data_IF_763064663760
#
_entry.id   IF_763064663760
#
_cell.length_a   1.000
_cell.length_b   1.000
_cell.length_c   1.000
_cell.angle_alpha   90.00
_cell.angle_beta   90.00
_cell.angle_gamma   90.00
#
_symmetry.space_group_name_H-M   'P 1'
#
loop_
_entity.id
_entity.type
_entity.pdbx_description
1 polymer ?
#
# COMPACT_ATOMS: atom_id res chain seq x y z
N UNK A 1 1.59 -38.49 -2.82
CA UNK A 1 2.12 -38.73 -1.61
C UNK A 1 1.13 -37.43 -0.39
N UNK A 2 1.15 -38.58 0.42
CA UNK A 2 0.11 -37.66 1.30
C UNK A 2 1.22 -36.45 2.15
N UNK A 3 0.47 -35.30 2.16
CA UNK A 3 1.46 -34.44 2.87
C UNK A 3 1.02 -34.35 4.48
N UNK A 4 1.56 -34.41 5.51
CA UNK A 4 1.55 -34.22 6.70
C UNK A 4 1.02 -33.94 7.41
N UNK A 5 1.92 -32.48 7.39
CA UNK A 5 1.31 -31.48 8.03
C UNK A 5 0.88 -30.31 7.49
N UNK A 6 0.66 -29.58 9.02
CA UNK A 6 -0.09 -28.20 7.90
C UNK A 6 1.28 -27.02 8.10
N UNK A 7 2.12 -27.45 7.99
CA UNK A 7 3.07 -26.32 7.63
C UNK A 7 3.87 -26.55 6.22
N UNK A 8 3.95 -27.98 5.82
CA UNK A 8 4.72 -29.03 4.96
C UNK A 8 3.57 -27.98 3.55
N UNK A 9 2.08 -27.80 4.37
CA UNK A 9 0.85 -27.51 3.15
C UNK A 9 1.21 -25.98 3.04
N UNK A 10 1.21 -25.56 3.67
CA UNK A 10 1.31 -23.84 3.94
C UNK A 10 2.93 -23.64 3.01
N UNK A 11 3.98 -24.43 3.20
CA UNK A 11 4.99 -23.80 2.12
C UNK A 11 5.04 -24.62 0.99
N UNK A 12 4.09 -25.54 0.77
CA UNK A 12 3.88 -25.68 -0.82
C UNK A 12 3.40 -24.93 -1.37
N UNK A 13 2.35 -24.30 -0.89
CA UNK A 13 1.59 -23.43 -1.40
C UNK A 13 2.15 -21.95 -1.48
N UNK A 14 3.13 -21.58 -0.89
CA UNK A 14 4.15 -20.31 -0.97
C UNK A 14 4.86 -20.88 -2.10
N UNK A 15 5.57 -21.97 -1.95
CA UNK A 15 6.56 -22.12 -3.68
C UNK A 15 5.71 -22.34 -4.53
N UNK A 16 4.91 -22.68 -4.87
CA UNK A 16 3.89 -22.56 -6.06
C UNK A 16 3.63 -21.06 -6.30
N UNK A 17 3.47 -20.31 -5.31
CA UNK A 17 3.04 -19.20 -5.64
C UNK A 17 4.33 -18.48 -5.84
N UNK A 18 5.39 -18.24 -5.42
CA UNK A 18 6.85 -17.85 -6.12
C UNK A 18 7.22 -18.33 -7.47
N UNK A 19 7.32 -19.71 -7.81
CA UNK A 19 7.31 -20.25 -8.91
C UNK A 19 6.35 -19.83 -10.11
N UNK A 20 5.03 -20.03 -9.76
CA UNK A 20 3.80 -19.41 -10.33
C UNK A 20 3.85 -20.92 -11.52
N UNK A 21 3.54 -22.37 -10.45
CA UNK A 21 3.65 -23.15 -11.23
C UNK A 21 2.08 -23.64 -12.19
N UNK A 22 2.23 -23.68 -13.15
CA UNK A 22 1.12 -24.16 -14.33
C UNK A 22 0.38 -24.57 -13.84
N UNK A 23 0.41 -26.07 -13.05
CA UNK A 23 -0.29 -27.25 -13.10
C UNK A 23 -1.29 -27.54 -11.74
N UNK A 24 -0.50 -26.85 -10.94
CA UNK A 24 -1.07 -26.94 -9.36
C UNK A 24 -1.44 -25.28 -9.09
N UNK A 25 -2.42 -25.37 -8.62
CA UNK A 25 -2.97 -24.30 -7.98
C UNK A 25 -2.40 -24.25 -6.33
N UNK A 26 -2.04 -23.11 -5.92
CA UNK A 26 -1.79 -23.02 -4.15
C UNK A 26 -2.87 -23.13 -3.16
N UNK A 27 -3.93 -22.46 -4.00
CA UNK A 27 -5.73 -22.40 -2.78
C UNK A 27 -5.34 -23.33 -2.19
N UNK A 28 -5.18 -24.55 -3.47
CA UNK A 28 -5.40 -26.35 -2.97
C UNK A 28 -4.79 -26.49 -1.55
N UNK A 29 -3.93 -26.16 -1.80
CA UNK A 29 -2.85 -26.47 -0.14
C UNK A 29 -3.49 -25.87 0.87
N UNK A 30 -3.82 -24.69 0.92
CA UNK A 30 -4.17 -23.54 1.92
C UNK A 30 -5.92 -24.48 2.46
N UNK A 31 -6.38 -24.31 1.14
CA UNK A 31 -7.90 -24.99 1.88
C UNK A 31 -7.61 -26.69 2.30
N UNK A 32 -6.58 -27.53 2.40
CA UNK A 32 -6.32 -28.49 2.95
C UNK A 32 -5.87 -28.00 4.18
N UNK A 33 -4.79 -27.27 3.97
CA UNK A 33 -4.43 -26.79 5.22
C UNK A 33 -5.48 -26.03 6.88
N UNK A 34 -6.23 -25.05 5.98
CA UNK A 34 -7.68 -24.62 7.00
C UNK A 34 -8.97 -25.47 7.01
N UNK A 35 -8.81 -26.44 6.38
CA UNK A 35 -9.68 -27.92 6.34
C UNK A 35 -9.62 -28.28 8.21
N UNK A 36 -7.99 -28.28 8.32
CA UNK A 36 -7.28 -29.33 9.28
C UNK A 36 -7.31 -28.02 10.74
N UNK A 37 -6.91 -26.88 10.12
CA UNK A 37 -6.62 -25.97 11.04
C UNK A 37 -7.43 -24.83 10.69
N UNK A 38 -8.92 -24.17 11.12
CA UNK A 38 -9.39 -23.21 10.28
C UNK A 38 -9.13 -21.80 10.92
N UNK A 39 -7.97 -22.23 11.73
CA UNK A 39 -7.73 -20.59 12.56
C UNK A 39 -6.01 -20.40 11.70
N UNK A 40 -5.19 -20.81 11.28
CA UNK A 40 -4.40 -20.94 10.87
C UNK A 40 -4.15 -19.95 10.58
N UNK A 41 -2.74 -19.12 11.23
CA UNK A 41 -2.70 -17.39 10.87
C UNK A 41 -1.91 -17.14 9.14
N UNK A 42 -1.71 -17.90 9.01
CA UNK A 42 -0.34 -18.23 7.66
C UNK A 42 -1.57 -18.54 6.45
N UNK A 43 -1.83 -19.45 6.41
CA UNK A 43 -2.99 -19.90 5.28
C UNK A 43 -3.88 -19.32 5.62
N UNK A 44 -4.42 -18.61 6.47
CA UNK A 44 -5.45 -17.34 6.28
C UNK A 44 -5.25 -16.07 5.23
N UNK A 45 -4.35 -15.57 5.85
CA UNK A 45 -3.40 -14.62 5.22
C UNK A 45 -3.00 -14.94 3.86
N UNK A 46 -2.60 -16.16 3.52
CA UNK A 46 -1.83 -16.54 1.92
C UNK A 46 -3.36 -16.24 0.97
N UNK A 47 -4.95 -17.09 1.34
CA UNK A 47 -6.14 -17.22 0.90
C UNK A 47 -6.50 -15.39 1.25
N UNK A 48 -6.37 -14.88 2.02
CA UNK A 48 -6.52 -13.17 1.34
C UNK A 48 -5.98 -13.09 0.71
N UNK A 49 -4.88 -12.95 0.14
CA UNK A 49 -4.14 -12.26 -0.60
C UNK A 49 -4.22 -12.67 -1.89
N UNK A 50 -4.54 -14.23 -2.18
CA UNK A 50 -4.96 -14.77 -3.21
C UNK A 50 -6.74 -14.21 -3.78
N UNK A 51 -7.25 -14.00 -3.03
CA UNK A 51 -8.66 -13.51 -3.23
C UNK A 51 -8.83 -11.71 -3.79
N UNK A 52 -7.50 -11.21 -3.03
CA UNK A 52 -7.25 -9.36 -3.39
C UNK A 52 -6.83 -9.58 -4.55
N UNK A 53 -6.03 -10.23 -5.24
CA UNK A 53 -5.51 -10.45 -6.71
C UNK A 53 -6.89 -10.89 -7.51
N UNK A 54 -7.58 -11.39 -6.65
CA UNK A 54 -8.99 -11.80 -8.27
C UNK A 54 -9.79 -10.90 -7.66
N UNK A 55 -9.76 -9.62 -7.33
CA UNK A 55 -10.81 -8.79 -7.04
C UNK A 55 -11.58 -9.26 -6.09
N UNK A 56 -11.98 -9.97 -5.03
CA UNK A 56 -12.76 -10.67 -4.32
C UNK A 56 -12.47 -10.22 -2.74
N UNK A 57 -12.77 -8.76 -2.71
CA UNK A 57 -11.99 -8.31 -1.23
C UNK A 57 -13.02 -8.54 -0.43
N UNK A 58 -14.00 -9.16 -0.08
CA UNK A 58 -15.26 -9.66 0.87
C UNK A 58 -15.01 -10.85 1.13
N UNK A 59 -13.78 -12.02 -0.05
CA UNK A 59 -13.51 -13.03 0.78
C UNK A 59 -12.20 -12.76 1.14
N UNK A 60 -11.61 -11.98 0.46
CA UNK A 60 -10.07 -11.77 1.63
C UNK A 60 -10.35 -11.56 3.18
N UNK A 61 -11.74 -10.19 2.88
CA UNK A 61 -11.37 -9.70 4.67
C UNK A 61 -11.76 -10.59 5.29
N UNK A 62 -12.65 -11.83 5.00
CA UNK A 62 -13.12 -12.68 6.38
C UNK A 62 -11.56 -13.48 6.31
N UNK A 63 -11.34 -14.05 5.38
CA UNK A 63 -9.72 -14.69 5.78
C UNK A 63 -8.81 -13.68 6.64
N UNK A 64 -8.40 -12.47 6.35
CA UNK A 64 -7.53 -11.36 7.41
C UNK A 64 -8.20 -11.46 8.48
N UNK A 65 -9.73 -11.09 9.16
CA UNK A 65 -10.45 -11.06 10.25
C UNK A 65 -10.15 -12.57 10.98
N UNK A 66 -10.31 -14.42 10.18
CA UNK A 66 -9.62 -14.78 10.92
C UNK A 66 -8.17 -14.50 11.56
N UNK A 67 -7.18 -14.30 10.56
CA UNK A 67 -6.16 -14.56 10.84
C UNK A 67 -5.73 -13.47 12.28
N UNK A 68 -6.52 -12.34 11.81
CA UNK A 68 -6.33 -11.43 12.88
C UNK A 68 -6.85 -12.13 14.31
N UNK A 69 -8.10 -12.60 14.10
CA UNK A 69 -9.01 -13.14 15.93
C UNK A 69 -7.67 -14.16 16.47
N UNK A 70 -7.29 -15.18 15.56
CA UNK A 70 -6.61 -15.87 16.24
C UNK A 70 -4.75 -15.26 16.55
N UNK A 71 -4.36 -14.52 15.79
CA UNK A 71 -3.05 -13.63 16.28
C UNK A 71 -3.39 -13.16 17.38
N UNK A 72 -4.87 -12.50 17.54
CA UNK A 72 -5.01 -11.51 19.00
C UNK A 72 -5.41 -12.52 19.88
N UNK A 73 -5.69 -13.63 20.15
CA UNK A 73 -6.05 -14.66 21.17
C UNK A 73 -5.28 -14.29 22.73
N UNK A 74 -4.20 -14.21 22.65
CA UNK A 74 -3.23 -14.12 23.27
C UNK A 74 -3.05 -12.88 24.03
N UNK A 75 -2.72 -12.00 23.01
CA UNK A 75 -1.95 -10.58 22.95
C UNK A 75 -2.69 -9.69 22.06
N UNK A 76 -3.36 -8.44 21.93
CA UNK A 76 -4.07 -7.72 21.38
C UNK A 76 -3.05 -7.08 20.64
N UNK A 77 -1.50 -6.98 20.69
CA UNK A 77 -0.64 -6.38 20.06
C UNK A 77 0.49 -7.50 19.74
N UNK A 78 0.03 -8.25 18.88
CA UNK A 78 0.98 -9.26 18.09
C UNK A 78 1.95 -8.85 16.89
N UNK A 79 2.66 -9.67 17.20
CA UNK A 79 4.31 -9.28 16.56
C UNK A 79 4.02 -9.06 14.97
N UNK A 80 3.21 -9.73 14.20
CA UNK A 80 3.14 -9.40 13.01
C UNK A 80 1.62 -8.66 12.43
N UNK A 81 2.01 -7.56 11.65
CA UNK A 81 1.24 -6.15 11.64
C UNK A 81 0.60 -6.60 10.16
N UNK A 82 1.01 -7.64 9.20
CA UNK A 82 0.67 -8.23 7.58
C UNK A 82 -1.04 -8.36 7.58
N UNK A 83 -1.27 -9.22 8.67
CA UNK A 83 -2.62 -9.14 8.00
C UNK A 83 -3.72 -7.99 8.49
N UNK A 84 -3.21 -7.42 9.21
CA UNK A 84 -4.22 -6.06 8.92
C UNK A 84 -3.49 -5.24 8.27
N UNK A 85 -2.33 -5.21 8.22
CA UNK A 85 -2.07 -4.19 6.56
C UNK A 85 -3.49 -4.70 5.26
N UNK A 86 -3.27 -5.96 5.17
CA UNK A 86 -4.17 -6.39 4.25
C UNK A 86 -5.66 -6.37 4.56
N UNK A 87 -5.65 -6.39 5.42
CA UNK A 87 -7.53 -6.49 5.90
C UNK A 87 -7.54 -4.78 5.47
N UNK A 88 -7.36 -3.68 5.72
CA UNK A 88 -7.13 -2.01 5.44
C UNK A 88 -6.96 -2.15 3.74
N UNK A 89 -6.34 -3.09 2.77
CA UNK A 89 -6.22 -2.72 1.88
C UNK A 89 -7.68 -3.41 1.15
N UNK A 90 -8.08 -4.49 1.43
CA UNK A 90 -9.55 -5.24 1.68
C UNK A 90 -10.67 -4.48 1.66
N UNK A 91 -10.25 -3.73 2.87
CA UNK A 91 -11.63 -2.62 3.37
C UNK A 91 -11.80 -1.43 2.29
N UNK A 92 -10.19 -1.06 2.16
CA UNK A 92 -10.42 -0.01 1.54
C UNK A 92 -10.71 -0.22 -0.09
N UNK A 93 -10.62 -1.43 -0.54
CA UNK A 93 -11.08 -1.79 -2.19
C UNK A 93 -12.73 -1.51 -2.12
N UNK A 94 -13.30 -1.94 -0.74
CA UNK A 94 -14.86 -1.64 -0.74
C UNK A 94 -15.55 -0.67 -0.57
N UNK A 95 -14.72 0.23 -0.16
CA UNK A 95 -15.15 1.86 0.42
C UNK A 95 -15.66 1.81 1.76
N UNK A 96 -14.62 0.70 2.89
CA UNK A 96 -15.38 0.56 4.05
C UNK A 96 -13.58 1.30 4.16
N UNK A 97 -13.96 3.05 4.33
CA UNK A 97 -12.76 3.89 4.89
C UNK A 97 -12.29 4.04 6.38
N UNK A 98 -13.44 4.33 7.03
CA UNK A 98 -13.36 3.86 8.53
C UNK A 98 -12.54 2.74 8.83
N UNK A 99 -12.98 1.79 8.57
CA UNK A 99 -12.22 0.66 8.85
C UNK A 99 -10.61 0.23 8.20
N UNK A 100 -10.82 0.80 7.09
CA UNK A 100 -9.06 0.67 6.46
C UNK A 100 -8.43 1.76 7.45
N UNK A 101 -9.00 2.53 7.74
CA UNK A 101 -7.94 3.64 8.34
C UNK A 101 -7.41 3.06 9.75
N UNK A 102 -8.50 2.58 10.70
CA UNK A 102 -7.87 1.55 12.12
C UNK A 102 -7.44 0.01 11.65
N UNK A 103 -7.26 -0.47 10.77
CA UNK A 103 -6.09 -1.24 10.07
C UNK A 103 -5.24 -1.52 9.89
N UNK A 104 -4.99 0.06 9.12
CA UNK A 104 -3.77 0.39 8.90
C UNK A 104 -2.83 0.81 10.38
N UNK A 105 -3.65 1.95 10.77
CA UNK A 105 -3.22 2.47 12.21
C UNK A 105 -2.51 1.10 13.19
N UNK A 106 -3.61 0.05 12.98
CA UNK A 106 -3.21 -0.60 13.79
C UNK A 106 -1.61 -1.89 13.32
N UNK A 107 -1.39 -1.67 12.29
CA UNK A 107 -0.36 -2.39 11.08
C UNK A 107 0.76 -1.80 11.54
N UNK A 108 0.36 -0.39 11.60
CA UNK A 108 1.29 0.80 11.87
C UNK A 108 2.54 0.34 12.89
N UNK A 109 1.66 -0.29 14.15
CA UNK A 109 2.15 -0.58 15.51
C UNK A 109 3.62 -1.53 15.00
N UNK A 110 3.39 -2.28 13.96
CA UNK A 110 4.49 -3.35 13.64
C UNK A 110 5.70 -2.81 12.77
N UNK A 111 6.81 -2.62 13.40
CA UNK A 111 8.39 -1.59 12.67
C UNK A 111 8.02 -1.81 11.08
N UNK A 112 8.15 -3.27 10.79
CA UNK A 112 7.77 -3.68 9.23
C UNK A 112 6.74 -3.53 8.18
N UNK A 113 5.75 -2.72 9.16
CA UNK A 113 4.62 -2.53 8.23
C UNK A 113 4.38 -0.31 8.30
N UNK A 114 5.54 -0.07 9.11
CA UNK A 114 5.24 1.73 9.67
C UNK A 114 5.14 2.25 8.28
N UNK A 115 6.34 1.98 6.99
CA UNK A 115 6.30 3.02 6.35
C UNK A 115 5.25 2.76 5.35
N UNK A 116 4.59 1.87 4.70
CA UNK A 116 3.49 1.13 3.92
C UNK A 116 2.01 1.78 4.51
N UNK A 117 2.15 1.59 6.07
CA UNK A 117 0.74 1.58 6.83
C UNK A 117 0.23 3.56 7.00
N UNK A 118 1.61 4.23 7.09
CA UNK A 118 1.64 5.46 7.16
C UNK A 118 1.18 6.40 6.03
N UNK A 119 1.63 5.71 4.86
CA UNK A 119 1.38 5.90 3.73
C UNK A 119 -0.20 6.02 2.98
N UNK A 120 -0.48 4.65 3.38
CA UNK A 120 -1.82 4.54 3.41
C UNK A 120 -3.32 5.39 4.37
N UNK A 121 -2.47 5.89 5.54
CA UNK A 121 -2.94 6.50 6.69
C UNK A 121 -3.25 8.12 5.73
N UNK A 122 -1.86 8.78 5.32
CA UNK A 122 -1.83 10.12 4.56
C UNK A 122 -2.99 9.85 3.17
N UNK A 123 -3.11 9.16 2.63
CA UNK A 123 -3.81 8.98 1.79
C UNK A 123 -5.05 8.90 1.94
N UNK A 124 -5.62 8.43 3.06
CA UNK A 124 -6.91 8.09 3.76
C UNK A 124 -7.01 9.94 4.32
N UNK A 125 -5.97 10.79 4.83
CA UNK A 125 -6.45 11.69 5.53
C UNK A 125 -6.59 12.84 4.44
N UNK A 126 -5.59 12.88 3.30
CA UNK A 126 -5.79 14.15 2.05
C UNK A 126 -7.27 13.47 1.30
N UNK A 127 -8.14 12.65 1.45
CA UNK A 127 -8.89 12.35 0.98
C UNK A 127 -10.19 12.68 1.92
N UNK A 128 -9.65 13.23 3.22
CA UNK A 128 -10.91 14.02 4.27
C UNK A 128 -10.23 14.99 4.14
N UNK A 129 -9.07 15.73 3.29
CA UNK A 129 -8.78 17.09 3.70
C UNK A 129 -8.44 16.93 4.59
N UNK A 130 -8.07 16.47 5.38
CA UNK A 130 -6.94 16.59 6.58
C UNK A 130 -5.14 17.28 6.64
N UNK A 131 -4.98 17.76 6.06
CA UNK A 131 -3.47 17.98 4.73
C UNK A 131 -2.34 18.10 5.95
N UNK A 132 -2.82 18.66 7.25
CA UNK A 132 -1.94 19.13 8.18
C UNK A 132 -1.36 17.54 8.67
N UNK A 133 -2.61 16.50 9.32
CA UNK A 133 -2.37 15.34 9.76
C UNK A 133 -1.90 14.23 8.31
N UNK A 134 -2.34 14.83 7.19
CA UNK A 134 -1.73 13.49 6.14
C UNK A 134 -0.09 14.71 5.94
N UNK A 135 0.05 15.24 6.34
CA UNK A 135 1.81 15.49 6.01
C UNK A 135 2.49 14.91 7.19
N UNK A 136 1.81 15.00 8.61
CA UNK A 136 2.53 14.20 10.10
C UNK A 136 2.98 12.27 9.59
N UNK A 137 1.65 12.24 8.85
CA UNK A 137 1.75 10.70 8.52
C UNK A 137 2.55 10.56 7.62
N UNK A 138 2.76 11.22 5.79
CA UNK A 138 3.46 10.95 5.26
C UNK A 138 5.45 10.94 5.73
N UNK A 139 5.25 12.11 6.65
CA UNK A 139 6.67 12.00 7.61
C UNK A 139 6.97 10.92 8.30
N UNK A 140 5.94 10.45 8.85
CA UNK A 140 6.17 9.24 9.71
C UNK A 140 6.86 8.02 8.78
N UNK A 141 6.01 7.47 7.15
CA UNK A 141 6.33 6.74 6.30
C UNK A 141 7.84 7.06 5.58
N UNK A 142 8.22 8.35 5.34
CA UNK A 142 9.63 8.65 5.17
C UNK A 142 10.60 8.84 5.92
N UNK A 143 10.17 8.61 7.13
CA UNK A 143 11.15 8.35 8.46
C UNK A 143 11.74 6.89 8.49
N UNK A 144 11.07 6.18 7.91
CA UNK A 144 11.18 4.87 8.03
C UNK A 144 11.53 4.23 6.57
N UNK A 145 11.43 4.76 5.33
CA UNK A 145 11.63 4.78 4.21
C UNK A 145 11.61 5.93 3.09
N UNK A 146 12.73 6.63 3.54
CA UNK A 146 13.18 7.79 2.69
C UNK A 146 13.24 7.58 1.38
N UNK A 147 13.23 6.39 0.82
CA UNK A 147 13.24 6.41 -0.52
C UNK A 147 11.41 6.04 -1.29
N UNK A 148 10.88 6.11 -0.35
CA UNK A 148 9.31 5.84 -1.12
C UNK A 148 8.56 6.96 -1.48
N UNK A 149 9.20 6.80 -3.20
CA UNK A 149 8.61 7.57 -4.13
C UNK A 149 7.26 8.52 -4.24
N UNK A 150 6.43 7.55 -4.03
CA UNK A 150 4.97 7.96 -4.03
C UNK A 150 4.78 8.78 -2.64
N UNK A 151 5.30 8.17 -1.52
CA UNK A 151 5.13 9.28 -0.32
C UNK A 151 6.05 10.98 -1.06
N UNK A 152 6.94 10.47 -1.02
CA UNK A 152 7.50 11.90 -1.81
C UNK A 152 6.25 12.67 -2.48
N UNK A 153 6.14 11.89 -3.69
CA UNK A 153 4.71 13.06 -4.40
C UNK A 153 4.52 13.63 -3.47
N UNK A 154 3.35 12.58 -2.77
CA UNK A 154 1.75 13.19 -1.59
C UNK A 154 2.66 14.13 -0.88
N UNK A 155 3.68 13.84 -0.25
CA UNK A 155 4.62 15.15 0.46
C UNK A 155 4.26 17.09 -0.34
N UNK A 156 4.65 16.53 -1.42
CA UNK A 156 5.01 17.87 -2.05
C UNK A 156 3.28 18.41 -2.57
N UNK A 157 2.00 17.07 -2.59
CA UNK A 157 0.86 17.52 -3.24
C UNK A 157 0.28 17.98 -1.93
N UNK A 158 0.83 17.76 -1.21
CA UNK A 158 0.35 18.10 0.44
C UNK A 158 0.18 20.00 0.89
N UNK A 159 1.92 19.95 0.64
CA UNK A 159 2.68 21.28 0.61
C UNK A 159 2.01 22.35 0.25
N UNK A 160 1.76 21.75 -1.23
CA UNK A 160 1.39 22.54 -2.37
C UNK A 160 -0.18 22.79 -1.95
N UNK A 161 -0.97 21.96 -1.38
CA UNK A 161 -2.25 22.34 -1.38
C UNK A 161 -2.69 22.86 0.36
N UNK A 162 -1.82 23.10 0.97
CA UNK A 162 -1.47 23.69 2.08
C UNK A 162 -0.82 25.45 1.01
N UNK A 163 -0.44 25.69 0.54
CA UNK A 163 -0.32 26.81 -0.04
C UNK A 163 0.98 27.45 0.18
N UNK A 164 1.65 26.10 0.45
CA UNK A 164 3.34 26.26 0.76
C UNK A 164 4.21 26.08 -0.56
N UNK A 165 3.95 26.48 -1.66
CA UNK A 165 4.56 25.97 -2.12
C UNK A 165 6.16 26.52 -2.70
N UNK A 166 6.88 27.31 -2.27
CA UNK A 166 8.79 27.37 -1.85
C UNK A 166 8.89 25.77 -1.58
N UNK A 167 8.44 25.54 -0.14
CA UNK A 167 8.63 24.18 0.42
C UNK A 167 8.42 22.94 -0.24
N UNK A 168 6.87 23.24 -1.47
CA UNK A 168 7.01 22.10 -2.37
C UNK A 168 7.97 21.79 -3.33
N UNK A 169 8.17 23.20 -3.55
CA UNK A 169 9.42 22.86 -4.97
C UNK A 169 10.94 22.50 -4.33
N UNK A 170 11.13 23.28 -3.33
CA UNK A 170 12.49 22.70 -2.12
C UNK A 170 12.44 21.32 -2.29
N UNK A 171 11.38 21.05 -1.66
CA UNK A 171 11.26 19.08 -1.44
C UNK A 171 10.90 18.51 -3.06
N UNK A 172 10.22 19.07 -4.17
CA UNK A 172 10.75 18.04 -5.58
C UNK A 172 11.99 17.99 -5.48
N UNK A 173 12.97 19.72 -5.74
CA UNK A 173 13.87 19.24 -5.87
C UNK A 173 14.96 18.33 -5.36
N UNK A 174 14.72 18.11 -3.83
CA UNK A 174 15.59 17.32 -3.04
C UNK A 174 15.11 15.78 -3.53
N UNK A 175 13.88 15.90 -3.75
CA UNK A 175 13.38 14.46 -4.27
C UNK A 175 14.04 14.00 -5.67
N UNK A 176 13.98 14.99 -6.49
CA UNK A 176 14.68 14.73 -7.94
C UNK A 176 16.00 14.62 -8.09
N UNK A 177 16.89 14.91 -6.77
CA UNK A 177 18.45 14.48 -7.00
C UNK A 177 18.49 12.96 -6.32
N UNK A 178 17.12 12.49 -6.08
CA UNK A 178 17.82 11.20 -5.19
C UNK A 178 17.27 9.77 -6.30
N UNK A 179 16.33 10.74 -7.46
CA UNK A 179 16.04 9.73 -8.52
C UNK A 179 15.03 10.79 -9.57
N UNK A 180 15.88 11.14 -10.47
CA UNK A 180 15.68 12.17 -11.31
C UNK A 180 14.39 11.48 -12.16
N UNK A 181 14.00 10.25 -12.31
CA UNK A 181 12.75 9.63 -12.90
C UNK A 181 11.56 9.49 -11.75
N UNK A 182 11.61 10.28 -10.88
CA UNK A 182 10.30 10.55 -10.04
C UNK A 182 9.08 11.60 -10.55
N UNK A 183 8.98 11.12 -11.42
CA UNK A 183 7.80 12.07 -12.26
C UNK A 183 6.42 12.65 -11.62
N UNK A 184 6.00 11.73 -10.63
CA UNK A 184 5.18 12.57 -9.76
C UNK A 184 5.99 13.74 -9.02
N UNK A 185 6.95 13.72 -8.43
CA UNK A 185 7.55 14.74 -7.70
C UNK A 185 7.71 15.93 -9.02
N UNK A 186 8.18 15.53 -10.28
CA UNK A 186 8.56 16.72 -11.04
C UNK A 186 7.33 17.45 -11.69
N UNK A 187 5.91 16.82 -11.44
CA UNK A 187 5.05 17.33 -11.85
C UNK A 187 4.70 18.37 -10.55
N UNK A 188 4.31 17.36 -9.47
CA UNK A 188 4.48 18.86 -8.38
C UNK A 188 4.89 19.56 -8.36
N UNK A 189 6.35 19.33 -8.89
CA UNK A 189 7.43 20.91 -8.79
C UNK A 189 6.80 21.81 -9.73
N UNK A 190 6.11 20.94 -11.11
CA UNK A 190 5.47 22.45 -12.14
C UNK A 190 4.19 22.48 -12.02
N UNK A 191 3.33 22.17 -10.72
CA UNK A 191 2.18 22.62 -10.35
C UNK A 191 2.58 23.53 -9.31
N UNK A 192 3.46 23.72 -8.30
CA UNK A 192 3.94 24.15 -7.41
C UNK A 192 4.67 26.07 -7.98
N UNK A 193 5.80 25.75 -8.94
CA UNK A 193 6.23 26.75 -9.84
C UNK A 193 5.88 27.55 -10.71
N UNK A 194 4.63 27.05 -11.50
CA UNK A 194 4.01 27.14 -12.74
C UNK A 194 5.35 27.02 -13.71
N UNK A 195 6.50 26.54 -13.73
CA UNK A 195 7.46 26.53 -14.75
C UNK A 195 7.18 25.67 -15.91
N UNK A 196 7.15 26.03 -17.26
CA UNK A 196 6.83 24.87 -18.04
C UNK A 196 8.06 24.14 -18.29
N UNK A 197 9.54 24.45 -17.88
CA UNK A 197 10.25 23.62 -17.89
C UNK A 197 10.28 22.22 -17.63
N UNK A 198 9.95 22.28 -16.52
CA UNK A 198 8.93 20.93 -15.89
C UNK A 198 8.21 19.69 -16.29
N UNK A 199 7.11 20.97 -16.90
CA UNK A 199 6.56 19.75 -17.94
C UNK A 199 7.16 19.37 -19.32
N UNK A 200 7.77 20.08 -19.53
CA UNK A 200 8.57 19.55 -20.82
C UNK A 200 9.53 18.42 -20.82
N UNK A 201 10.39 18.80 -19.69
CA UNK A 201 11.14 18.01 -19.37
C UNK A 201 10.47 16.33 -18.85
N UNK A 202 9.02 16.50 -18.19
CA UNK A 202 8.25 15.12 -17.96
C UNK A 202 8.05 14.69 -19.31
N UNK A 203 7.55 15.38 -19.77
CA UNK A 203 7.10 14.84 -21.96
C UNK A 203 7.87 14.11 -22.21
N UNK A 204 9.14 14.80 -22.34
CA UNK A 204 10.48 14.45 -22.77
C UNK A 204 11.07 12.86 -22.22
N UNK A 205 10.79 12.77 -20.71
CA UNK A 205 11.41 11.73 -19.97
C UNK A 205 10.36 10.54 -20.02
N UNK A 206 8.85 10.75 -20.07
CA UNK A 206 8.16 9.83 -20.48
C UNK A 206 7.75 9.60 -22.03
N UNK A 207 8.54 10.07 -22.80
CA UNK A 207 8.48 9.67 -24.18
C UNK A 207 7.38 9.02 -24.83
N UNK A 208 5.86 9.96 -24.49
CA UNK A 208 4.52 9.71 -25.07
C UNK A 208 3.96 8.76 -24.33
N UNK A 209 4.28 7.76 -23.58
CA UNK A 209 3.99 6.67 -23.36
C UNK A 209 2.84 6.49 -22.25
N UNK A 210 1.78 6.41 -22.73
CA UNK A 210 0.13 6.48 -22.36
C UNK A 210 0.12 5.82 -20.83
N UNK A 211 0.91 4.45 -20.70
CA UNK A 211 0.93 3.76 -19.45
C UNK A 211 1.49 4.37 -18.26
N UNK A 212 2.50 5.13 -18.41
CA UNK A 212 2.94 6.10 -17.50
C UNK A 212 2.55 6.87 -16.81
N UNK A 213 1.54 7.65 -18.02
CA UNK A 213 0.74 8.81 -17.34
C UNK A 213 -0.06 8.39 -16.34
N UNK A 214 -0.72 7.23 -16.73
CA UNK A 214 -2.04 6.25 -15.99
C UNK A 214 -1.45 5.94 -14.91
N UNK A 215 -0.46 5.26 -14.69
CA UNK A 215 0.27 4.92 -13.31
C UNK A 215 0.02 6.00 -12.08
N UNK A 216 0.68 7.39 -12.93
CA UNK A 216 0.74 8.68 -11.36
C UNK A 216 -0.94 9.01 -12.19
N UNK A 217 -1.77 9.32 -12.41
CA UNK A 217 -2.94 9.58 -12.50
C UNK A 217 -3.39 9.00 -11.50
N UNK A 218 -3.49 7.46 -11.44
CA UNK A 218 -4.03 6.94 -9.99
C UNK A 218 -3.36 6.90 -9.14
N UNK A 219 -1.80 7.61 -8.58
CA UNK A 219 -1.13 7.95 -7.93
C UNK A 219 -2.02 9.18 -6.97
N UNK A 220 -2.40 9.92 -8.08
CA UNK A 220 -3.13 10.66 -7.64
C UNK A 220 -4.50 10.91 -7.37
N UNK A 221 -5.57 10.16 -8.03
CA UNK A 221 -7.08 9.31 -8.09
C UNK A 221 -6.62 8.74 -5.98
N UNK A 222 -5.59 7.54 -5.73
CA UNK A 222 -5.75 7.04 -4.86
C UNK A 222 -5.22 8.20 -3.05
N UNK A 223 -5.06 9.41 -3.51
CA UNK A 223 -4.73 10.31 -2.63
C UNK A 223 -6.02 11.67 -2.65
N UNK A 224 -6.93 11.07 -3.32
CA UNK A 224 -8.30 12.23 -3.78
C UNK A 224 -7.92 13.47 -4.35
N UNK A 225 -6.56 13.60 -5.27
CA UNK A 225 -6.82 14.42 -5.96
C UNK A 225 -6.96 14.46 -7.11
N UNK A 226 -8.25 14.36 -7.65
CA UNK A 226 -8.83 14.52 -8.65
C UNK A 226 -8.51 15.45 -9.79
N UNK A 227 -7.96 16.58 -9.35
CA UNK A 227 -8.04 18.17 -9.88
C UNK A 227 -6.65 17.94 -10.97
N UNK A 228 -5.77 17.58 -10.71
CA UNK A 228 -4.42 16.76 -10.98
C UNK A 228 -4.21 15.97 -12.02
#
# INVERSE_FOLDING_TARGET
KEIASIEQLFLTGVHLEQYRHATYNPMDYYEEALSREPGDVRCNNAMGLLWMRKGEFAKAEAHFRTAIKTLTQRNPNPYDGEPYFNLGWSCRMQGKIDEAYDAFYKAAWNAAWQDASYFEIARIETIRGEYEKALESVEKSLTRNWHHHKARQLKCSLLRKMKYNEKAVAFADASLEIDSFNMGCRYERYLASGENSDLEKLKELMRDWSHGYIEYALDFVAGGLYEE
#
